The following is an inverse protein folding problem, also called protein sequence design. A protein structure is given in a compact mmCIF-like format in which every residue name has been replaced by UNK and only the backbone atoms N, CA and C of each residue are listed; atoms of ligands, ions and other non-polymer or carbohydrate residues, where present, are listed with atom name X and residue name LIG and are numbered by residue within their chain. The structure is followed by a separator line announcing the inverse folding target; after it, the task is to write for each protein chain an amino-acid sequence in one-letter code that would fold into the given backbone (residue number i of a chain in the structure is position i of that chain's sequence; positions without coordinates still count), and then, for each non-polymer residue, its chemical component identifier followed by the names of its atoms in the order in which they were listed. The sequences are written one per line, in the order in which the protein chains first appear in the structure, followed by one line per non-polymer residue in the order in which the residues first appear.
data_IF_477355186413
#
_entry.id   IF_477355186413
#
_cell.length_a   1.000
_cell.length_b   1.000
_cell.length_c   1.000
_cell.angle_alpha   90.00
_cell.angle_beta   90.00
_cell.angle_gamma   90.00
#
_symmetry.space_group_name_H-M   'P 1'
#
loop_
_entity.id
_entity.type
_entity.pdbx_description
1 polymer ?
#
# COMPACT_ATOMS: atom_id res chain seq x y z
N UNK A 1 -38.81 18.30 12.40
CA UNK A 1 -38.30 19.23 12.76
C UNK A 1 -36.77 18.96 11.94
N UNK A 2 -36.11 18.83 10.93
CA UNK A 2 -35.27 18.58 10.52
C UNK A 2 -33.83 19.54 10.85
N UNK A 3 -33.32 19.40 11.54
CA UNK A 3 -31.98 20.47 12.45
C UNK A 3 -31.07 20.18 11.12
N UNK A 4 -31.02 21.76 10.90
CA UNK A 4 -29.94 22.11 9.31
C UNK A 4 -28.57 21.86 10.66
N UNK A 5 -27.79 20.92 9.87
CA UNK A 5 -26.45 21.29 10.74
C UNK A 5 -25.62 22.05 9.53
N UNK A 6 -24.67 23.36 10.34
CA UNK A 6 -24.51 24.09 9.93
C UNK A 6 -22.70 23.74 8.78
N UNK A 7 -22.92 24.31 7.96
CA UNK A 7 -22.07 24.09 6.76
C UNK A 7 -20.97 23.62 7.51
N UNK A 8 -20.18 22.75 7.46
CA UNK A 8 -18.96 22.73 8.06
C UNK A 8 -17.61 23.38 7.10
N UNK A 9 -17.12 24.45 8.16
CA UNK A 9 -15.66 25.33 7.78
C UNK A 9 -15.19 25.13 6.59
N UNK A 10 -14.63 26.00 5.78
CA UNK A 10 -13.46 25.35 5.02
C UNK A 10 -12.10 24.72 5.85
N UNK A 11 -12.03 24.81 6.57
CA UNK A 11 -10.97 24.09 7.72
C UNK A 11 -10.98 23.00 8.33
N UNK A 12 -12.58 22.87 8.04
CA UNK A 12 -12.56 21.28 8.70
C UNK A 12 -12.79 20.48 7.28
N UNK A 13 -12.22 20.88 6.37
CA UNK A 13 -12.10 19.76 4.87
C UNK A 13 -10.74 19.70 4.71
N UNK A 14 -9.50 19.89 5.62
CA UNK A 14 -8.42 19.70 5.30
C UNK A 14 -7.70 19.05 6.67
N UNK A 15 -8.74 18.77 7.71
CA UNK A 15 -8.00 18.31 8.54
C UNK A 15 -7.70 16.58 8.34
N UNK A 16 -6.80 15.62 9.16
CA UNK A 16 -6.83 15.11 8.80
C UNK A 16 -7.52 13.99 9.57
N UNK A 17 -8.38 12.78 9.10
CA UNK A 17 -9.63 12.63 9.69
C UNK A 17 -9.24 11.45 11.10
N UNK A 18 -8.64 12.15 11.97
CA UNK A 18 -8.50 11.75 13.33
C UNK A 18 -9.32 11.43 14.34
N UNK A 19 -10.62 11.71 13.70
CA UNK A 19 -11.79 11.69 14.91
C UNK A 19 -12.93 10.78 14.22
N UNK A 20 -14.06 10.04 14.29
CA UNK A 20 -14.79 9.45 13.65
C UNK A 20 -15.99 10.08 12.72
N UNK A 21 -16.01 11.39 12.85
CA UNK A 21 -17.01 12.58 12.29
C UNK A 21 -16.22 12.80 10.98
N UNK A 22 -14.99 12.88 11.36
CA UNK A 22 -14.12 13.16 10.06
C UNK A 22 -13.68 12.41 8.96
N UNK A 23 -13.21 11.02 9.51
CA UNK A 23 -12.97 10.31 9.12
C UNK A 23 -14.27 9.34 8.53
N UNK A 24 -15.65 9.57 9.10
CA UNK A 24 -16.99 8.96 8.56
C UNK A 24 -17.29 10.07 6.92
N UNK A 25 -16.96 11.37 7.00
CA UNK A 25 -16.97 12.10 6.02
C UNK A 25 -16.14 12.17 5.30
N UNK A 26 -14.79 12.12 5.05
CA UNK A 26 -13.59 11.52 4.16
C UNK A 26 -14.14 10.08 3.63
N UNK A 27 -14.39 9.46 4.35
CA UNK A 27 -15.15 7.93 3.59
C UNK A 27 -16.22 8.34 2.77
N UNK A 28 -17.36 8.72 3.51
CA UNK A 28 -18.39 8.77 2.66
C UNK A 28 -18.33 9.41 1.80
N UNK A 29 -17.68 10.61 1.51
CA UNK A 29 -17.37 11.80 0.22
C UNK A 29 -16.72 10.75 -0.87
N UNK A 30 -17.27 10.85 -1.99
CA UNK A 30 -16.68 10.28 -2.84
C UNK A 30 -15.42 10.70 -3.74
N UNK A 31 -14.94 9.61 -4.42
CA UNK A 31 -13.24 10.39 -4.64
C UNK A 31 -13.36 11.26 -6.05
N UNK A 32 -12.57 11.74 -6.37
CA UNK A 32 -13.02 13.02 -7.60
C UNK A 32 -12.87 11.88 -8.82
N UNK A 33 -13.41 12.21 -9.81
CA UNK A 33 -13.88 11.10 -10.69
C UNK A 33 -13.12 11.67 -12.39
N UNK A 34 -12.25 10.90 -12.95
CA UNK A 34 -11.44 11.95 -13.69
C UNK A 34 -13.23 12.07 -14.84
N UNK A 35 -12.41 13.22 -15.59
CA UNK A 35 -13.13 13.16 -16.84
C UNK A 35 -13.69 11.98 -18.09
N UNK A 36 -14.68 11.55 -18.23
CA UNK A 36 -15.16 10.57 -19.30
C UNK A 36 -15.30 11.37 -20.06
N UNK A 37 -14.72 10.45 -21.46
CA UNK A 37 -15.00 10.57 -23.13
C UNK A 37 -16.37 10.86 -23.27
N UNK A 38 -16.59 12.18 -23.46
CA UNK A 38 -17.91 12.93 -23.72
C UNK A 38 -18.54 13.40 -23.02
N UNK A 39 -17.79 13.73 -21.82
CA UNK A 39 -18.47 14.48 -20.70
C UNK A 39 -18.28 15.82 -20.81
N UNK A 40 -19.17 17.12 -20.99
CA UNK A 40 -19.34 18.31 -20.98
C UNK A 40 -17.83 18.92 -19.90
N UNK A 41 -16.88 19.76 -21.39
CA UNK A 41 -15.68 20.29 -20.55
C UNK A 41 -16.30 20.95 -18.99
N UNK A 42 -15.46 20.82 -18.22
CA UNK A 42 -15.40 21.05 -16.78
C UNK A 42 -14.67 22.81 -16.58
N UNK A 43 -15.53 23.35 -16.35
CA UNK A 43 -14.62 25.34 -16.14
C UNK A 43 -13.55 25.39 -15.20
N UNK A 44 -12.53 26.18 -15.78
CA UNK A 44 -11.26 26.24 -15.17
C UNK A 44 -11.63 26.09 -13.31
N UNK A 45 -12.77 26.91 -12.42
CA UNK A 45 -12.77 26.28 -11.42
C UNK A 45 -12.55 25.24 -10.79
N UNK A 46 -13.72 24.37 -11.72
CA UNK A 46 -13.98 23.07 -11.13
C UNK A 46 -12.66 22.31 -11.55
N UNK A 47 -11.95 22.59 -12.39
CA UNK A 47 -10.95 21.46 -12.84
C UNK A 47 -9.73 21.97 -11.90
N UNK A 48 -9.45 23.34 -11.66
CA UNK A 48 -8.49 23.62 -10.28
C UNK A 48 -9.05 22.75 -8.86
N UNK A 49 -10.19 22.74 -8.95
CA UNK A 49 -10.62 22.10 -7.50
C UNK A 49 -10.96 20.54 -7.56
N UNK A 50 -10.73 19.89 -8.56
CA UNK A 50 -10.66 18.50 -9.36
C UNK A 50 -8.88 18.60 -8.82
N UNK A 51 -8.24 18.86 -9.45
CA UNK A 51 -6.80 18.49 -9.28
C UNK A 51 -6.13 19.07 -7.68
N UNK A 52 -6.92 19.76 -7.17
CA UNK A 52 -6.26 20.23 -5.92
C UNK A 52 -7.44 18.79 -4.46
N UNK A 53 -8.01 18.49 -5.02
CA UNK A 53 -8.14 16.88 -4.37
C UNK A 53 -7.38 15.96 -4.76
N UNK A 54 -7.24 15.14 -3.81
CA UNK A 54 -6.27 14.13 -3.80
C UNK A 54 -7.25 12.89 -5.22
N UNK A 55 -6.45 12.71 -6.03
CA UNK A 55 -6.71 11.27 -6.59
C UNK A 55 -6.26 9.97 -6.10
N UNK A 56 -6.55 9.01 -5.57
CA UNK A 56 -5.71 7.97 -5.19
C UNK A 56 -6.10 7.24 -6.32
N UNK A 57 -4.41 6.83 -6.94
CA UNK A 57 -4.51 5.29 -7.79
C UNK A 57 -3.82 4.77 -7.04
N UNK A 58 -4.55 3.50 -7.84
CA UNK A 58 -4.42 1.97 -7.32
C UNK A 58 -3.09 1.21 -7.47
N UNK A 59 -2.16 1.94 -6.43
CA UNK A 59 -0.64 1.08 -6.54
C UNK A 59 -0.95 -0.14 -6.39
N UNK A 60 -0.10 -1.27 -6.50
CA UNK A 60 0.47 -2.88 -6.48
C UNK A 60 0.21 -2.56 -4.52
N UNK A 61 1.05 -2.10 -3.62
CA UNK A 61 1.05 -2.08 -2.50
C UNK A 61 -0.85 -1.31 -2.02
N UNK A 62 -1.99 -0.35 -2.17
CA UNK A 62 -2.86 -0.45 -2.17
C UNK A 62 -4.12 -1.92 -2.41
N UNK A 63 -3.70 -2.32 -3.42
CA UNK A 63 -4.20 -3.54 -3.94
C UNK A 63 -4.05 -4.90 -2.84
N UNK A 64 -2.74 -4.82 -2.53
CA UNK A 64 -2.05 -5.79 -1.54
C UNK A 64 -3.04 -5.61 -0.41
N UNK A 65 -2.62 -4.50 0.10
CA UNK A 65 -2.97 -4.38 1.54
C UNK A 65 -4.46 -4.04 1.93
N UNK A 66 -5.27 -3.94 0.79
CA UNK A 66 -6.67 -4.29 1.11
C UNK A 66 -7.16 -5.57 0.91
N UNK A 67 -6.55 -6.33 -0.21
CA UNK A 67 -6.61 -8.14 -0.42
C UNK A 67 -6.36 -8.60 1.21
N UNK A 68 -5.69 -8.05 1.65
CA UNK A 68 -4.97 -8.64 3.29
C UNK A 68 -6.07 -8.37 4.45
N UNK A 69 -6.17 -6.97 4.24
CA UNK A 69 -6.86 -6.68 5.79
C UNK A 69 -8.38 -7.15 5.58
N UNK A 70 -8.97 -7.17 4.41
CA UNK A 70 -9.98 -8.18 4.28
C UNK A 70 -10.32 -9.36 4.43
N UNK A 71 -8.54 -10.25 3.89
CA UNK A 71 -8.72 -11.36 4.83
C UNK A 71 -8.46 -11.64 6.46
N UNK A 72 -7.75 -10.63 7.03
CA UNK A 72 -7.82 -10.65 8.17
C UNK A 72 -9.15 -10.30 8.94
N UNK A 73 -9.71 -9.55 8.23
CA UNK A 73 -10.99 -8.90 8.89
C UNK A 73 -11.75 -10.39 9.18
N UNK A 74 -12.32 -10.79 8.00
CA UNK A 74 -12.59 -12.17 8.01
C UNK A 74 -12.67 -12.89 8.91
N UNK A 75 -11.05 -13.53 8.45
CA UNK A 75 -10.66 -14.60 9.86
C UNK A 75 -11.04 -14.13 11.25
N UNK A 76 -10.73 -12.74 11.45
CA UNK A 76 -11.28 -12.28 13.06
C UNK A 76 -12.78 -12.67 13.48
N UNK A 77 -13.74 -12.60 12.11
CA UNK A 77 -14.97 -12.62 12.58
C UNK A 77 -15.57 -14.08 12.86
N UNK A 78 -15.04 -14.88 12.92
CA UNK A 78 -14.97 -16.41 12.95
C UNK A 78 -13.83 -16.83 14.05
N UNK A 79 -13.13 -16.75 14.08
CA UNK A 79 -11.81 -17.24 15.43
C UNK A 79 -12.16 -16.18 16.82
N UNK A 80 -12.66 -17.69 17.46
CA UNK A 80 -13.00 -16.71 18.51
C UNK A 80 -11.52 -16.94 19.56
N UNK A 81 -11.57 -16.14 20.84
CA UNK A 81 -10.68 -17.13 21.68
C UNK A 81 -8.80 -17.26 21.15
N UNK A 82 -8.70 -16.72 20.18
CA UNK A 82 -7.14 -16.78 19.56
C UNK A 82 -6.83 -15.77 19.67
N UNK A 83 -5.19 -15.28 19.42
CA UNK A 83 -4.84 -13.91 19.49
C UNK A 83 -5.06 -13.39 18.13
N UNK A 84 -5.69 -12.19 17.45
CA UNK A 84 -6.09 -12.03 16.38
C UNK A 84 -4.55 -11.28 15.67
N UNK A 85 -4.71 -12.01 14.49
CA UNK A 85 -3.60 -11.48 13.15
C UNK A 85 -3.37 -10.06 13.23
N UNK A 86 -2.55 -9.45 12.79
CA UNK A 86 -2.14 -8.14 12.02
C UNK A 86 -1.67 -7.68 10.97
N UNK A 87 -1.56 -6.87 10.76
CA UNK A 87 -0.68 -6.53 9.46
C UNK A 87 0.22 -5.38 9.80
N UNK A 88 1.20 -5.44 9.27
CA UNK A 88 2.72 -4.05 9.16
C UNK A 88 2.49 -3.80 7.88
N UNK A 89 2.22 -2.28 7.54
CA UNK A 89 3.02 -1.20 6.67
C UNK A 89 3.89 -0.44 6.68
N UNK A 90 4.58 -0.95 6.01
CA UNK A 90 6.26 0.14 6.69
C UNK A 90 6.66 0.68 5.29
N UNK A 91 7.80 1.22 4.84
CA UNK A 91 8.19 1.73 4.16
C UNK A 91 8.87 3.11 4.05
N UNK A 92 9.75 3.56 3.32
CA UNK A 92 10.41 5.14 3.30
C UNK A 92 9.03 6.59 3.25
N UNK A 93 9.61 7.20 3.61
CA UNK A 93 8.77 8.78 3.33
C UNK A 93 8.24 8.78 1.66
N UNK A 94 6.79 9.58 2.41
CA UNK A 94 6.23 9.35 0.22
C UNK A 94 6.23 8.75 -0.57
N UNK A 95 6.34 7.40 0.66
CA UNK A 95 5.63 5.99 -0.46
C UNK A 95 4.32 5.96 -0.73
N UNK A 96 3.32 6.25 0.44
CA UNK A 96 1.59 6.77 0.08
C UNK A 96 1.23 5.73 1.23
N UNK A 97 1.93 5.41 2.04
CA UNK A 97 1.37 4.83 3.54
C UNK A 97 0.19 5.04 4.01
N UNK A 98 -0.03 6.04 4.97
CA UNK A 98 -0.94 7.14 4.80
C UNK A 98 -2.09 7.27 4.05
N UNK A 99 -2.24 6.91 2.62
CA UNK A 99 -2.85 6.86 1.42
C UNK A 99 -3.76 5.93 1.30
N UNK A 100 -2.78 4.97 1.55
CA UNK A 100 -2.88 3.74 1.58
C UNK A 100 -3.81 3.38 2.68
N UNK A 101 -3.50 3.30 4.03
CA UNK A 101 -4.39 3.49 4.92
C UNK A 101 -6.00 4.06 4.70
N UNK A 102 -5.94 5.00 4.42
CA UNK A 102 -6.89 5.98 4.03
C UNK A 102 -8.04 5.14 3.19
N UNK A 103 -7.37 4.95 1.92
CA UNK A 103 -7.92 4.38 1.13
C UNK A 103 -8.29 2.66 1.27
N UNK A 104 -8.01 1.86 1.95
CA UNK A 104 -8.39 0.72 2.70
C UNK A 104 -9.62 0.75 3.89
N UNK A 105 -9.21 1.72 4.84
CA UNK A 105 -10.40 2.18 5.75
C UNK A 105 -11.71 2.79 5.51
N UNK A 106 -11.08 3.28 4.14
CA UNK A 106 -12.54 4.07 3.58
C UNK A 106 -13.40 2.42 2.54
N UNK A 107 -12.58 1.93 2.11
CA UNK A 107 -13.18 0.70 1.31
C UNK A 107 -13.60 -0.14 2.23
N UNK A 108 -13.41 -0.42 3.88
CA UNK A 108 -13.30 -1.22 4.30
C UNK A 108 -15.56 -0.91 5.36
N UNK A 109 -14.75 0.64 5.13
CA UNK A 109 -16.00 1.32 6.02
C UNK A 109 -17.44 0.98 4.92
N UNK A 110 -17.02 1.52 3.81
CA UNK A 110 -18.34 1.45 3.16
C UNK A 110 -18.83 -0.01 2.67
N UNK A 111 -17.91 -1.15 2.55
CA UNK A 111 -18.65 -2.22 2.51
C UNK A 111 -19.30 -2.59 3.94
N UNK A 112 -18.69 -2.41 5.17
CA UNK A 112 -19.24 -2.70 6.26
C UNK A 112 -20.66 -2.02 6.62
N UNK A 113 -21.25 -0.74 6.04
CA UNK A 113 -22.13 0.04 6.00
C UNK A 113 -22.96 -0.66 5.22
N UNK A 114 -22.89 -1.35 4.07
CA UNK A 114 -23.46 -2.21 3.01
C UNK A 114 -23.84 -3.76 3.88
N UNK A 115 -23.15 -4.02 4.61
CA UNK A 115 -23.64 -5.46 5.31
C UNK A 115 -24.62 -5.29 6.86
N UNK A 116 -24.22 -4.10 7.16
CA UNK A 116 -25.48 -3.59 8.76
C UNK A 116 -26.22 -3.18 8.40
N UNK A 117 -26.57 -2.98 6.72
CA UNK A 117 -28.10 -2.89 6.54
C UNK A 117 -28.70 -1.05 6.73
N UNK A 118 -29.37 -0.14 6.52
CA UNK A 118 -29.55 1.20 6.66
C UNK A 118 -30.14 1.24 8.05
N UNK A 119 -29.39 2.04 8.59
CA UNK A 119 -30.02 2.10 10.11
C UNK A 119 -28.68 1.90 11.55
N UNK A 120 -28.11 1.18 11.23
CA UNK A 120 -27.15 0.53 11.75
C UNK A 120 -25.99 1.55 12.46
N UNK A 121 -26.18 1.98 13.44
CA UNK A 121 -24.90 3.29 13.95
C UNK A 121 -23.88 2.44 14.41
N UNK A 122 -22.96 1.94 13.34
CA UNK A 122 -21.93 1.25 14.02
C UNK A 122 -20.80 2.27 13.65
N UNK A 123 -19.48 2.32 14.26
CA UNK A 123 -18.05 2.71 13.63
C UNK A 123 -17.22 1.30 13.42
N UNK A 124 -17.44 1.20 12.08
CA UNK A 124 -16.59 -0.26 11.89
C UNK A 124 -14.67 0.32 11.51
N UNK A 125 -14.59 1.49 11.53
CA UNK A 125 -12.86 1.24 11.68
C UNK A 125 -12.56 2.97 12.29
N UNK A 126 -11.16 2.44 12.98
CA UNK A 126 -10.81 3.64 13.52
C UNK A 126 -9.15 3.92 13.09
N UNK A 127 -9.47 5.57 12.32
CA UNK A 127 -7.83 5.67 12.17
C UNK A 127 -7.30 6.61 13.13
N UNK A 128 -6.22 6.52 13.43
CA UNK A 128 -5.68 7.46 14.82
C UNK A 128 -3.73 7.08 14.11
N UNK A 129 -3.78 8.64 14.89
CA UNK A 129 -2.15 9.49 14.30
C UNK A 129 -1.33 9.33 15.40
N UNK A 130 -0.60 8.69 16.10
CA UNK A 130 0.59 8.43 16.83
C UNK A 130 1.38 10.05 16.88
N UNK A 131 0.91 10.40 18.21
CA UNK A 131 1.19 11.71 18.40
C UNK A 131 3.06 11.56 18.82
N UNK A 132 2.98 13.20 18.26
CA UNK A 132 4.73 13.40 18.98
C UNK A 132 5.09 12.84 20.36
N UNK A 133 6.23 12.06 20.34
CA UNK A 133 6.55 12.19 22.22
C UNK A 133 5.42 11.24 23.12
N UNK A 134 4.75 10.01 22.11
CA UNK A 134 3.90 9.79 22.93
C UNK A 134 3.99 8.66 23.94
N UNK A 135 3.58 9.47 24.57
CA UNK A 135 3.29 8.33 26.39
C UNK A 135 1.61 6.98 26.38
N UNK A 136 1.67 6.37 27.19
CA UNK A 136 0.52 5.28 27.23
C UNK A 136 -0.65 5.98 27.37
N UNK A 137 -0.85 7.41 28.10
CA UNK A 137 -1.65 7.72 28.50
C UNK A 137 -2.13 9.04 26.86
N UNK A 138 -1.15 9.24 26.19
CA UNK A 138 -1.46 10.20 24.99
C UNK A 138 -1.92 9.10 24.31
N UNK A 139 -1.13 7.68 24.23
CA UNK A 139 -1.81 6.94 23.23
C UNK A 139 -3.64 6.64 24.01
N UNK A 140 -3.72 6.51 25.29
CA UNK A 140 -5.13 6.09 25.81
C UNK A 140 -6.34 7.49 25.88
N UNK A 141 -5.56 8.61 25.46
CA UNK A 141 -6.43 9.80 25.05
C UNK A 141 -6.83 10.14 23.50
N UNK A 142 -5.90 9.35 22.60
CA UNK A 142 -6.34 9.60 21.22
C UNK A 142 -7.53 8.19 20.51
N UNK A 143 -7.28 7.34 21.19
CA UNK A 143 -7.98 6.19 21.36
C UNK A 143 -9.40 7.00 21.92
N UNK A 144 -9.55 7.63 22.81
CA UNK A 144 -10.81 7.97 23.33
C UNK A 144 -11.32 9.47 22.43
N UNK A 145 -10.91 10.05 21.93
CA UNK A 145 -10.74 11.50 21.44
C UNK A 145 -11.23 11.10 19.67
N UNK A 146 -10.88 9.56 19.53
CA UNK A 146 -11.56 8.78 18.20
C UNK A 146 -12.92 9.11 18.22
N UNK A 147 -13.87 8.68 19.25
CA UNK A 147 -14.57 8.28 19.46
C UNK A 147 -15.66 9.31 20.06
N UNK A 148 -14.84 10.15 20.78
CA UNK A 148 -15.72 11.05 21.80
C UNK A 148 -15.96 10.95 22.71
N UNK A 149 -15.13 9.54 23.43
CA UNK A 149 -15.22 9.28 24.39
C UNK A 149 -14.77 10.09 26.08
N UNK A 150 -15.92 10.72 26.49
CA UNK A 150 -15.60 11.44 27.72
C UNK A 150 -14.39 10.85 28.12
N UNK A 151 -13.46 12.20 28.58
CA UNK A 151 -12.27 11.48 29.62
C UNK A 151 -11.88 13.15 30.90
N UNK A 152 -12.06 12.68 32.15
CA UNK A 152 -11.97 13.94 32.76
C UNK A 152 -10.33 13.82 33.13
N UNK A 153 -9.94 14.98 33.93
CA UNK A 153 -8.35 14.85 34.07
C UNK A 153 -8.55 13.83 34.98
N UNK A 154 -8.33 13.49 36.13
CA UNK A 154 -8.65 12.94 37.24
C UNK A 154 -8.15 11.00 36.58
N UNK A 155 -8.46 10.87 35.47
CA UNK A 155 -8.88 9.39 34.92
C UNK A 155 -7.50 8.63 35.24
N UNK A 156 -7.63 7.65 35.37
CA UNK A 156 -5.73 6.98 35.26
C UNK A 156 -6.08 6.46 33.50
N UNK A 157 -4.82 5.98 33.41
CA UNK A 157 -4.63 5.51 32.07
C UNK A 157 -5.30 4.39 31.94
N UNK A 158 -5.24 3.69 33.75
CA UNK A 158 -6.23 1.82 32.95
C UNK A 158 -7.69 2.22 32.56
N UNK A 159 -7.90 3.60 33.77
CA UNK A 159 -9.60 3.79 33.55
C UNK A 159 -10.13 3.86 32.55
N UNK A 160 -9.14 5.12 31.78
CA UNK A 160 -9.02 5.51 30.19
C UNK A 160 -9.34 4.10 29.51
N UNK A 161 -7.97 3.37 29.32
CA UNK A 161 -7.93 2.22 28.54
C UNK A 161 -9.63 1.59 28.84
N UNK A 162 -9.94 0.89 29.80
CA UNK A 162 -10.89 0.15 30.16
C UNK A 162 -12.29 0.78 29.55
N UNK A 163 -12.46 1.82 29.59
CA UNK A 163 -13.47 2.47 28.69
C UNK A 163 -13.43 2.65 27.32
N UNK A 164 -12.17 2.41 26.54
CA UNK A 164 -12.05 2.71 25.00
C UNK A 164 -12.10 1.44 25.05
N UNK A 165 -11.69 0.29 25.36
CA UNK A 165 -12.00 -1.36 25.28
C UNK A 165 -13.48 -1.49 25.37
N UNK A 166 -14.01 -1.71 26.37
CA UNK A 166 -15.40 -1.65 26.06
C UNK A 166 -16.47 -0.77 25.35
N UNK A 167 -16.26 0.65 24.99
CA UNK A 167 -16.59 1.79 23.60
C UNK A 167 -16.24 0.80 22.77
N UNK A 168 -14.93 0.30 22.10
CA UNK A 168 -14.58 -0.02 20.49
C UNK A 168 -15.64 -1.14 20.42
N UNK A 169 -15.39 -2.02 21.52
CA UNK A 169 -15.83 -3.36 21.64
C UNK A 169 -17.39 -3.24 21.36
N UNK A 170 -18.47 -2.69 22.22
CA UNK A 170 -19.44 -2.45 22.15
C UNK A 170 -20.09 -1.89 21.03
N UNK A 171 -19.68 -0.81 19.93
CA UNK A 171 -20.08 -0.33 18.76
C UNK A 171 -19.87 -1.02 17.91
N UNK A 172 -18.79 -2.04 18.45
CA UNK A 172 -18.02 -3.15 16.65
C UNK A 172 -17.42 -2.40 15.86
N UNK A 173 -16.18 -1.73 16.35
CA UNK A 173 -14.92 -1.42 15.78
C UNK A 173 -14.32 -2.67 15.32
N UNK A 174 -14.10 -3.15 13.76
CA UNK A 174 -13.86 -3.94 13.05
C UNK A 174 -12.11 -3.94 12.60
N UNK A 175 -11.70 -2.49 12.55
CA UNK A 175 -11.02 -2.28 11.52
C UNK A 175 -9.98 -1.36 12.45
N UNK A 176 -9.09 -1.30 12.99
CA UNK A 176 -8.01 -0.34 13.81
C UNK A 176 -6.58 -0.02 12.92
N UNK A 177 -6.65 0.97 12.76
CA UNK A 177 -5.65 1.68 11.91
C UNK A 177 -4.76 2.44 12.14
N UNK A 178 -3.29 2.22 12.64
CA UNK A 178 -2.61 3.65 13.31
C UNK A 178 -1.27 3.78 12.61
N UNK A 179 -1.38 5.17 11.98
CA UNK A 179 -0.55 5.59 11.71
C UNK A 179 0.94 6.45 12.28
N UNK A 180 2.15 6.45 11.78
CA UNK A 180 3.21 6.81 12.84
C UNK A 180 3.55 6.12 13.76
N UNK A 181 3.51 4.91 13.76
CA UNK A 181 3.70 3.73 14.77
C UNK A 181 5.17 4.37 14.87
N UNK A 182 5.97 4.95 14.16
CA UNK A 182 7.55 4.65 14.19
C UNK A 182 7.92 6.08 15.31
N UNK A 183 7.18 6.80 15.59
CA UNK A 183 7.21 7.47 16.72
C UNK A 183 7.01 7.30 17.91
N UNK A 184 6.70 5.77 18.32
CA UNK A 184 7.13 5.01 19.44
C UNK A 184 8.43 4.77 19.65
N UNK A 185 9.20 5.32 20.02
CA UNK A 185 10.66 5.49 20.33
C UNK A 185 11.41 4.22 21.13
N UNK A 186 11.81 3.15 20.77
CA UNK A 186 12.34 1.86 21.82
C UNK A 186 13.15 2.14 22.64
N UNK A 187 14.16 3.78 22.19
CA UNK A 187 15.44 4.01 23.28
C UNK A 187 14.80 4.84 24.42
N UNK A 188 13.29 5.06 24.71
CA UNK A 188 12.75 5.86 25.66
C UNK A 188 12.31 4.64 26.25
N UNK A 189 11.43 4.99 27.76
CA UNK A 189 10.84 4.48 28.65
C UNK A 189 9.92 4.47 28.53
N UNK A 190 9.21 6.17 28.07
CA UNK A 190 8.03 6.37 27.74
C UNK A 190 7.24 5.40 26.26
N UNK A 191 8.38 5.48 25.84
CA UNK A 191 7.83 5.08 24.21
C UNK A 191 7.81 3.48 24.63
N UNK A 192 9.19 2.84 25.13
CA UNK A 192 8.28 1.31 25.53
C UNK A 192 7.04 1.05 26.32
N UNK A 193 6.88 1.97 27.38
CA UNK A 193 5.52 1.50 28.06
C UNK A 193 4.15 2.07 27.09
N UNK A 194 4.47 3.27 26.12
CA UNK A 194 3.55 3.56 25.16
C UNK A 194 3.17 2.19 24.37
N UNK A 195 4.38 1.45 23.62
CA UNK A 195 4.39 0.38 22.61
C UNK A 195 3.35 -0.70 23.67
N UNK A 196 3.86 -1.27 25.04
CA UNK A 196 3.75 -2.42 25.82
C UNK A 196 1.94 -1.56 26.21
N UNK A 197 1.27 -0.39 26.06
CA UNK A 197 0.50 -0.58 26.31
C UNK A 197 -0.72 -0.47 25.07
N UNK A 198 -0.18 -0.24 23.90
CA UNK A 198 -0.66 -0.94 22.82
C UNK A 198 -0.99 -2.03 22.05
N UNK A 199 0.32 -2.55 22.98
CA UNK A 199 0.09 -4.68 22.85
C UNK A 199 -1.59 -4.83 23.52
N UNK A 200 -1.22 -4.62 24.96
CA UNK A 200 -2.88 -4.64 26.01
C UNK A 200 -3.99 -4.55 24.81
N UNK A 201 -4.15 -3.16 24.36
CA UNK A 201 -5.06 -2.99 23.48
C UNK A 201 -5.59 -3.29 22.04
N UNK A 202 -4.45 -4.06 21.66
CA UNK A 202 -4.64 -5.23 20.65
C UNK A 202 -5.32 -6.00 21.09
N UNK A 203 -5.00 -6.75 22.21
CA UNK A 203 -5.40 -7.70 22.59
C UNK A 203 -6.57 -7.58 23.30
N UNK A 204 -7.31 -6.60 23.74
CA UNK A 204 -8.50 -6.16 24.66
C UNK A 204 -9.33 -5.95 23.07
N UNK A 205 -9.11 -5.32 22.61
CA UNK A 205 -9.98 -4.73 21.37
C UNK A 205 -10.22 -5.82 19.95
N UNK A 206 -11.68 -6.52 19.81
CA UNK A 206 -11.75 -7.28 18.92
C UNK A 206 -11.92 -6.65 17.91
N UNK A 207 -10.73 -5.87 16.90
CA UNK A 207 -11.09 -5.45 16.18
C UNK A 207 -9.42 -5.82 15.37
N UNK A 208 -9.40 -6.09 13.70
CA UNK A 208 -7.89 -6.31 13.08
C UNK A 208 -7.34 -4.81 13.14
N UNK A 209 -5.65 -5.48 13.79
CA UNK A 209 -4.99 -4.14 13.70
C UNK A 209 -4.04 -3.59 12.33
N UNK A 210 -3.49 -2.67 11.97
CA UNK A 210 -2.82 -2.07 10.89
C UNK A 210 -1.75 -1.37 11.53
N UNK A 211 -0.36 -1.03 11.20
CA UNK A 211 0.36 -0.52 11.85
C UNK A 211 1.25 0.10 10.55
N UNK A 212 1.16 1.38 10.43
CA UNK A 212 1.79 1.86 9.32
C UNK A 212 3.03 3.13 9.92
N UNK A 213 4.07 3.29 9.08
CA UNK A 213 5.20 3.92 9.53
C UNK A 213 6.49 3.96 8.79
N UNK A 214 7.54 4.58 9.08
CA UNK A 214 9.03 4.51 8.49
C UNK A 214 9.05 3.26 9.64
N UNK A 215 10.39 2.10 8.91
CA UNK A 215 11.16 1.31 9.58
C UNK A 215 10.04 0.44 10.78
N UNK A 216 8.93 -0.28 10.14
CA UNK A 216 7.78 -0.01 11.55
C UNK A 216 8.22 -1.24 12.31
N UNK A 217 9.24 -2.37 11.35
CA UNK A 217 9.45 -3.65 12.64
C UNK A 217 10.55 -3.43 13.13
N UNK A 218 11.55 -2.61 13.44
CA UNK A 218 11.98 -1.88 14.36
C UNK A 218 11.67 -0.67 15.52
N UNK A 219 10.59 -0.67 15.84
CA UNK A 219 9.65 0.19 16.70
C UNK A 219 9.91 -0.76 17.97
N UNK A 220 9.73 -0.09 19.19
CA UNK A 220 9.45 -0.49 20.40
C UNK A 220 8.35 -1.58 20.47
N UNK A 221 7.46 -1.66 19.63
CA UNK A 221 5.97 -2.23 19.92
C UNK A 221 6.24 -3.88 19.09
N UNK A 222 7.37 -4.02 18.08
CA UNK A 222 7.61 -5.19 17.55
C UNK A 222 9.50 -5.77 18.02
N UNK A 223 9.50 -4.97 18.99
CA UNK A 223 11.12 -5.76 19.81
C UNK A 223 10.67 -6.46 21.21
N UNK A 224 11.85 -6.94 22.05
CA UNK A 224 11.65 -7.43 22.63
C UNK A 224 10.88 -8.85 22.39
N UNK A 225 10.32 -9.82 24.09
CA UNK A 225 9.73 -11.19 23.95
C UNK A 225 8.36 -10.86 22.98
N UNK A 226 7.72 -9.83 23.46
CA UNK A 226 6.05 -9.80 23.79
C UNK A 226 6.48 -8.89 22.07
N UNK A 227 7.07 -8.53 22.01
CA UNK A 227 6.85 -7.25 20.16
C UNK A 227 7.23 -8.79 19.04
N UNK A 228 8.35 -10.08 19.34
CA UNK A 228 8.30 -10.62 18.78
C UNK A 228 7.19 -11.66 18.49
N UNK A 229 5.91 -11.54 19.76
CA UNK A 229 5.03 -12.63 19.57
C UNK A 229 3.86 -11.97 19.10
N UNK A 230 4.00 -10.43 18.84
CA UNK A 230 3.64 -9.52 17.74
C UNK A 230 3.24 -9.70 16.54
N UNK A 231 4.95 -9.50 16.28
CA UNK A 231 5.53 -9.80 14.88
C UNK A 231 5.22 -10.92 14.32
N UNK A 232 5.45 -12.26 15.26
CA UNK A 232 4.98 -13.70 14.65
C UNK A 232 3.64 -13.74 14.01
N UNK A 233 2.85 -12.78 14.37
CA UNK A 233 0.91 -13.06 13.85
C UNK A 233 0.87 -11.81 12.93
N UNK A 234 1.62 -10.76 12.73
CA UNK A 234 1.26 -9.82 11.91
C UNK A 234 1.86 -10.34 10.50
N UNK A 235 1.14 -10.05 8.98
CA UNK A 235 1.53 -9.82 7.92
C UNK A 235 2.50 -8.39 7.69
N UNK A 236 3.36 -8.83 6.73
CA UNK A 236 4.22 -7.60 6.46
C UNK A 236 3.84 -6.95 4.85
N UNK A 237 3.84 -5.91 4.74
CA UNK A 237 3.78 -4.92 3.38
C UNK A 237 4.84 -4.03 3.24
N UNK A 238 5.29 -3.93 2.35
CA UNK A 238 6.26 -3.25 2.12
C UNK A 238 5.55 -2.01 0.84
N UNK A 239 5.41 -0.67 1.31
CA UNK A 239 5.53 0.23 0.25
C UNK A 239 6.60 0.84 0.00
N UNK A 240 7.47 0.44 -0.60
CA UNK A 240 9.02 0.85 -1.54
C UNK A 240 8.42 1.60 -2.41
N UNK A 241 9.93 2.11 -3.16
CA UNK A 241 9.42 2.91 -4.29
C UNK A 241 9.53 2.37 -5.23
N UNK A 242 8.37 2.81 -6.10
CA UNK A 242 7.75 1.69 -7.06
C UNK A 242 9.39 1.46 -8.22
N UNK A 243 9.42 0.29 -8.73
CA UNK A 243 11.00 0.08 -9.57
C UNK A 243 10.06 0.53 -11.41
N UNK A 244 10.94 0.77 -11.40
CA UNK A 244 11.13 0.85 -12.97
C UNK A 244 10.78 -0.21 -13.84
N UNK A 245 11.05 -1.58 -13.08
CA UNK A 245 10.58 -2.68 -13.88
C UNK A 245 10.92 -3.61 -12.72
N UNK A 246 9.98 -4.97 -12.28
CA UNK A 246 10.16 -5.84 -12.06
C UNK A 246 9.89 -6.97 -12.68
N UNK A 247 10.28 -8.05 -11.85
CA UNK A 247 10.07 -9.65 -12.78
C UNK A 247 8.66 -10.25 -11.33
N UNK A 248 7.97 -10.54 -11.92
CA UNK A 248 6.57 -10.94 -11.57
C UNK A 248 6.74 -12.77 -12.03
N UNK A 249 6.35 -14.08 -10.93
CA UNK A 249 6.40 -15.19 -11.48
C UNK A 249 4.52 -15.88 -12.02
N UNK A 250 4.49 -16.07 -12.65
CA UNK A 250 2.99 -16.21 -13.11
C UNK A 250 2.63 -18.00 -12.56
N UNK A 251 2.40 -18.09 -11.66
CA UNK A 251 1.93 -19.62 -10.96
C UNK A 251 0.86 -19.46 -12.05
N UNK A 252 0.48 -20.17 -13.13
CA UNK A 252 -0.68 -20.42 -13.69
C UNK A 252 -1.73 -21.54 -12.76
N UNK A 253 -3.15 -20.75 -12.69
CA UNK A 253 -3.12 -21.95 -11.65
C UNK A 253 -3.88 -23.46 -12.78
N UNK A 254 -3.29 -24.17 -12.56
CA UNK A 254 -4.27 -25.02 -13.22
C UNK A 254 -5.87 -25.85 -12.87
N UNK A 255 -6.32 -25.46 -14.06
CA UNK A 255 -7.85 -25.80 -14.13
C UNK A 255 -7.86 -27.46 -14.17
N UNK A 256 -7.97 -27.53 -12.80
CA UNK A 256 -8.24 -29.00 -12.22
C UNK A 256 -10.33 -29.39 -12.79
N UNK A 257 -10.06 -29.76 -14.29
CA UNK A 257 -11.56 -30.17 -14.24
C UNK A 257 -11.82 -31.40 -14.36
N UNK A 258 -13.04 -31.82 -13.84
CA UNK A 258 -13.86 -33.43 -12.62
C UNK A 258 -13.11 -34.18 -13.38
N UNK A 259 -13.30 -34.96 -13.49
CA UNK A 259 -13.31 -36.54 -13.86
C UNK A 259 -14.02 -37.26 -13.59
N UNK A 260 -15.29 -38.11 -13.52
CA UNK A 260 -16.36 -38.47 -12.90
C UNK A 260 -15.58 -40.22 -13.13
N UNK A 261 -16.04 -40.99 -12.00
CA UNK A 261 -16.26 -42.20 -12.02
C UNK A 261 -15.66 -43.56 -12.23
N UNK A 262 -15.87 -44.36 -11.02
CA UNK A 262 -16.41 -45.38 -10.59
C UNK A 262 -15.67 -46.41 -9.93
N UNK A 263 -16.32 -46.68 -9.29
CA UNK A 263 -16.05 -47.97 -7.58
C UNK A 263 -15.75 -49.19 -8.48
N UNK A 264 -15.13 -49.99 -7.47
CA UNK A 264 -15.56 -51.42 -7.39
C UNK A 264 -14.19 -52.10 -6.23
N UNK A 265 -15.84 -52.88 -5.71
CA UNK A 265 -15.07 -53.61 -4.54
C UNK A 265 -14.20 -54.48 -4.46
N UNK A 266 -13.57 -54.65 -3.15
CA UNK A 266 -13.12 -56.07 -2.29
C UNK A 266 -11.96 -56.42 -2.25
N UNK A 267 -11.44 -57.22 -1.69
CA UNK A 267 -11.74 -57.80 -0.16
C UNK A 267 -9.55 -58.05 0.23
N UNK A 268 -10.36 -58.14 1.92
CA UNK A 268 -9.22 -59.27 2.35
C UNK A 268 -7.62 -59.21 2.93
N UNK A 269 -7.13 -59.03 3.24
CA UNK A 269 -6.78 -59.83 4.02
C UNK A 269 -4.79 -59.86 4.73
N UNK A 270 -4.79 -59.63 6.15
CA UNK A 270 -3.41 -60.71 6.71
C UNK A 270 -2.19 -60.30 6.70
N UNK A 271 -1.92 -59.36 7.71
CA UNK A 271 -0.24 -59.81 8.63
C UNK A 271 0.62 -60.28 8.13
N UNK A 272 1.99 -60.04 8.37
CA UNK A 272 3.12 -60.55 8.84
C UNK A 272 3.95 -59.62 8.69
N UNK A 273 5.10 -59.32 9.94
CA UNK A 273 6.31 -59.02 10.25
C UNK A 273 7.33 -59.20 9.64
N UNK A 274 8.52 -58.82 9.97
CA UNK A 274 10.28 -59.31 9.45
C UNK A 274 10.83 -58.57 9.15
N UNK A 275 11.07 -58.29 10.36
CA UNK A 275 13.08 -57.50 10.56
C UNK A 275 14.27 -58.15 9.31
N UNK A 276 15.12 -57.32 9.61
CA UNK A 276 16.44 -57.67 8.68
C UNK A 276 17.08 -57.19 7.12
N UNK A 277 17.57 -55.93 8.24
CA UNK A 277 19.51 -56.11 7.74
C UNK A 277 20.26 -56.22 6.60
N UNK A 278 21.03 -54.71 6.47
CA UNK A 278 22.21 -54.74 6.06
C UNK A 278 22.41 -55.03 4.23
N UNK A 279 23.47 -54.18 4.47
CA UNK A 279 25.28 -54.32 3.94
C UNK A 279 24.97 -54.08 1.48
N UNK A 280 25.91 -53.32 1.99
CA UNK A 280 27.03 -53.61 0.57
C UNK A 280 26.98 -53.13 -0.38
N UNK A 281 27.93 -51.98 -0.58
CA UNK A 281 29.37 -51.62 -1.56
C UNK A 281 29.22 -52.21 -3.34
N UNK A 282 29.44 -51.34 -4.00
CA UNK A 282 30.48 -50.84 -4.24
C UNK A 282 30.10 -51.39 -6.14
N UNK A 283 30.30 -50.73 -6.56
CA UNK A 283 31.33 -50.28 -7.66
C UNK A 283 31.44 -50.42 -9.25
N UNK A 284 32.02 -48.80 -9.60
CA UNK A 284 32.94 -48.47 -10.88
C UNK A 284 32.72 -49.58 -12.11
N UNK A 285 32.73 -48.86 -13.12
CA UNK A 285 33.42 -48.85 -14.47
C UNK A 285 32.21 -47.86 -15.55
N UNK A 286 33.07 -46.94 -15.69
CA UNK A 286 33.93 -46.45 -17.81
C UNK A 286 33.36 -47.24 -18.38
N UNK A 287 33.22 -46.62 -19.25
CA UNK A 287 33.17 -47.10 -20.96
C UNK A 287 32.53 -45.97 -21.96
N UNK A 288 33.37 -45.29 -22.70
CA UNK A 288 33.50 -44.54 -24.20
C UNK A 288 32.91 -45.09 -25.26
N UNK A 289 32.83 -43.64 -26.13
CA UNK A 289 32.88 -43.53 -27.54
C UNK A 289 31.60 -43.97 -28.51
N UNK A 290 31.07 -42.99 -29.21
CA UNK A 290 31.11 -43.00 -30.66
C UNK A 290 29.91 -42.73 -31.37
N UNK A 291 30.34 -41.62 -31.87
CA UNK A 291 29.69 -40.77 -33.53
C UNK A 291 28.47 -40.77 -34.26
N UNK A 292 27.94 -40.23 -34.50
CA UNK A 292 27.40 -39.87 -35.93
C UNK A 292 25.94 -40.32 -36.35
N UNK A 293 25.30 -39.47 -37.06
CA UNK A 293 24.82 -39.05 -37.60
C UNK A 293 23.37 -39.50 -37.90
N UNK A 294 23.00 -38.10 -38.61
CA UNK A 294 21.66 -38.39 -39.28
C UNK A 294 19.79 -38.88 -38.78
N UNK A 295 19.13 -37.47 -38.77
CA UNK A 295 17.61 -38.44 -39.65
C UNK A 295 16.34 -37.90 -38.70
N UNK A 296 15.40 -36.71 -39.28
CA UNK A 296 14.45 -37.03 -39.26
C UNK A 296 13.70 -36.91 -37.88
N UNK A 297 13.02 -35.49 -37.68
CA UNK A 297 11.70 -35.05 -37.87
C UNK A 297 10.84 -36.09 -36.79
N UNK A 298 10.45 -35.68 -35.35
CA UNK A 298 9.45 -35.94 -34.97
C UNK A 298 8.61 -34.96 -33.52
N UNK A 299 7.97 -34.58 -34.16
CA UNK A 299 7.35 -33.54 -33.29
C UNK A 299 6.76 -34.15 -31.99
N UNK A 300 7.33 -34.14 -30.59
CA UNK A 300 6.67 -34.23 -29.52
C UNK A 300 6.34 -32.71 -28.32
N UNK A 301 5.17 -32.32 -28.49
CA UNK A 301 4.62 -31.67 -27.68
C UNK A 301 4.72 -32.10 -26.44
N UNK A 302 5.89 -31.79 -25.87
CA UNK A 302 6.35 -31.85 -24.92
C UNK A 302 5.55 -30.83 -23.69
N UNK A 303 4.35 -30.91 -23.10
CA UNK A 303 3.68 -29.94 -21.96
C UNK A 303 4.18 -29.83 -21.38
N UNK A 304 5.51 -28.76 -20.96
CA UNK A 304 6.19 -28.36 -19.85
C UNK A 304 5.74 -27.04 -19.48
N UNK A 305 5.55 -27.98 -18.19
CA UNK A 305 4.39 -26.50 -17.17
C UNK A 305 5.70 -25.53 -16.77
N UNK A 306 5.87 -24.58 -17.71
CA UNK A 306 6.28 -23.02 -17.77
C UNK A 306 5.86 -22.06 -17.09
N UNK A 307 6.49 -21.80 -15.94
CA UNK A 307 6.46 -20.91 -14.69
C UNK A 307 6.76 -19.82 -16.23
N UNK A 308 5.96 -18.80 -16.84
CA UNK A 308 6.26 -17.93 -17.13
C UNK A 308 6.75 -16.66 -15.90
N UNK A 309 7.63 -15.94 -15.81
CA UNK A 309 8.32 -15.16 -15.84
C UNK A 309 8.09 -13.77 -16.93
N UNK A 310 6.40 -12.76 -16.02
CA UNK A 310 6.45 -11.59 -16.73
C UNK A 310 7.23 -10.63 -16.88
N UNK A 311 7.94 -9.78 -17.08
CA UNK A 311 8.04 -8.56 -17.19
C UNK A 311 7.43 -7.54 -16.13
N UNK A 312 6.88 -6.36 -15.33
CA UNK A 312 6.33 -5.54 -15.24
C UNK A 312 6.57 -4.38 -15.12
N UNK A 313 6.20 -3.20 -14.91
CA UNK A 313 7.14 -2.04 -15.19
C UNK A 313 5.70 -1.23 -14.31
N UNK A 314 5.64 -1.19 -12.99
CA UNK A 314 4.93 -1.04 -11.79
C UNK A 314 5.03 0.88 -12.01
N UNK A 315 5.80 1.41 -12.10
CA UNK A 315 6.21 2.84 -12.39
C UNK A 315 5.83 3.52 -13.52
N UNK A 316 5.57 2.64 -14.52
CA UNK A 316 4.97 3.53 -16.14
C UNK A 316 3.38 3.04 -15.92
N UNK A 317 2.90 1.81 -15.17
CA UNK A 317 1.75 1.92 -14.81
C UNK A 317 0.89 2.66 -13.92
N UNK A 318 1.69 3.09 -13.02
CA UNK A 318 1.28 4.32 -12.49
C UNK A 318 0.82 5.30 -12.77
N UNK A 319 2.14 5.61 -13.45
CA UNK A 319 2.49 7.21 -14.53
C UNK A 319 1.28 7.23 -15.68
N UNK A 320 0.78 6.06 -16.25
CA UNK A 320 -0.27 6.24 -17.05
C UNK A 320 -2.07 6.13 -16.33
N UNK A 321 -1.77 5.30 -15.17
CA UNK A 321 -3.63 5.32 -14.50
C UNK A 321 -3.07 7.32 -14.27
N UNK A 322 -2.22 8.16 -13.42
CA UNK A 322 -2.41 9.55 -13.14
C UNK A 322 -2.41 10.15 -14.54
N UNK A 323 -2.15 10.01 -15.21
CA UNK A 323 -1.84 10.67 -16.75
C UNK A 323 -3.40 10.32 -17.27
N UNK A 324 -4.35 9.66 -17.06
CA UNK A 324 -5.38 9.34 -17.52
C UNK A 324 -6.59 10.01 -16.60
N UNK A 325 -5.91 9.97 -15.26
CA UNK A 325 -6.83 11.22 -14.24
C UNK A 325 -6.32 12.31 -14.62
N UNK A 326 -5.62 13.19 -15.69
CA UNK A 326 -5.76 14.86 -16.00
C UNK A 326 -6.81 14.83 -16.73
N UNK A 327 -7.32 16.14 -15.77
CA UNK A 327 -8.29 16.82 -16.99
C UNK A 327 -7.36 18.47 -16.88
N UNK A 328 -6.74 18.00 -18.20
CA UNK A 328 -6.42 19.06 -19.37
C UNK A 328 -6.79 19.05 -21.04
N UNK A 329 -7.05 20.01 -21.47
CA UNK A 329 -7.68 20.16 -22.68
C UNK A 329 -6.70 19.66 -24.00
N UNK A 330 -5.76 20.38 -23.93
CA UNK A 330 -4.51 19.86 -24.79
C UNK A 330 -3.51 19.16 -24.00
N UNK A 331 -3.51 18.37 -23.62
CA UNK A 331 -2.72 17.53 -23.00
C UNK A 331 -2.51 15.77 -24.00
N UNK A 332 -1.85 15.37 -24.15
CA UNK A 332 -1.83 14.87 -24.99
C UNK A 332 -1.88 13.07 -24.38
N UNK A 333 -2.52 11.85 -24.56
CA UNK A 333 -2.21 10.58 -23.95
C UNK A 333 -1.34 10.01 -23.90
N UNK A 334 -0.50 9.31 -22.83
CA UNK A 334 0.43 8.59 -23.29
C UNK A 334 2.06 9.77 -22.88
N UNK A 335 1.82 10.77 -23.07
CA UNK A 335 2.97 11.72 -22.75
C UNK A 335 3.83 11.59 -21.98
N UNK A 336 2.95 11.31 -20.78
CA UNK A 336 3.88 11.69 -19.49
C UNK A 336 4.62 10.08 -19.04
N UNK A 337 3.73 9.13 -19.59
CA UNK A 337 4.25 7.21 -19.84
C UNK A 337 5.43 7.40 -20.94
N UNK A 338 5.60 8.06 -21.65
CA UNK A 338 6.80 8.57 -22.50
C UNK A 338 8.17 9.29 -21.81
N UNK A 339 7.50 9.68 -20.71
CA UNK A 339 8.83 10.69 -19.71
C UNK A 339 8.74 9.43 -18.63
N UNK A 340 8.87 8.18 -17.95
CA UNK A 340 8.43 7.88 -17.31
C UNK A 340 9.98 7.50 -16.73
N UNK A 341 10.81 6.96 -17.91
CA UNK A 341 12.09 6.92 -16.78
C UNK A 341 12.58 8.52 -16.09
N UNK A 342 12.42 9.40 -17.02
CA UNK A 342 12.43 10.95 -16.45
C UNK A 342 12.27 10.81 -14.90
N UNK A 343 10.39 10.71 -14.98
CA UNK A 343 9.92 10.70 -13.60
C UNK A 343 10.26 9.94 -12.71
N UNK A 344 10.92 8.99 -13.04
CA UNK A 344 11.37 7.47 -12.30
C UNK A 344 12.52 8.52 -12.12
N UNK A 345 13.37 9.00 -12.35
CA UNK A 345 14.49 9.40 -11.90
C UNK A 345 14.39 10.72 -11.15
N UNK A 346 13.54 11.79 -11.25
CA UNK A 346 12.72 12.79 -10.59
C UNK A 346 12.24 12.74 -9.55
N UNK A 347 11.90 11.23 -8.80
CA UNK A 347 10.78 11.54 -8.31
C UNK A 347 11.74 9.89 -6.97
N UNK A 348 12.84 9.56 -7.70
CA UNK A 348 13.24 7.86 -6.62
C UNK A 348 12.49 7.16 -7.00
N UNK A 349 11.16 6.84 -8.21
CA UNK A 349 10.00 5.61 -7.78
C UNK A 349 9.27 6.19 -6.85
N UNK A 350 8.99 7.40 -6.05
CA UNK A 350 8.13 7.53 -5.04
C UNK A 350 6.90 8.01 -5.13
N UNK A 351 5.99 7.59 -4.93
CA UNK A 351 4.47 7.83 -5.64
C UNK A 351 3.93 8.97 -5.05
N UNK A 352 4.43 9.45 -3.66
CA UNK A 352 4.15 11.01 -3.27
C UNK A 352 4.46 12.77 -3.74
N UNK A 353 5.44 12.03 -3.67
CA UNK A 353 6.76 12.82 -4.73
C UNK A 353 6.20 12.73 -6.32
N UNK A 354 5.84 12.21 -6.82
CA UNK A 354 5.15 11.88 -8.24
C UNK A 354 3.87 12.32 -8.43
N UNK A 355 3.07 12.02 -7.53
CA UNK A 355 1.83 12.46 -7.32
C UNK A 355 1.54 14.38 -7.16
N UNK A 356 2.89 14.84 -6.14
CA UNK A 356 2.62 16.35 -5.85
C UNK A 356 3.34 16.83 -7.34
N UNK A 357 4.01 16.60 -8.07
CA UNK A 357 4.74 17.02 -9.04
C UNK A 357 3.83 16.81 -9.96
N UNK A 358 3.07 15.69 -10.72
CA UNK A 358 1.96 15.82 -11.59
C UNK A 358 0.46 17.31 -11.26
N UNK A 359 0.10 16.66 -9.88
CA UNK A 359 -0.60 17.59 -9.27
C UNK A 359 -0.62 19.09 -9.98
N UNK A 360 0.95 19.59 -9.08
CA UNK A 360 1.46 20.62 -9.49
C UNK A 360 1.56 21.85 -11.03
N UNK A 361 1.91 20.07 -11.94
CA UNK A 361 2.02 20.63 -13.53
C UNK A 361 1.00 20.78 -13.58
N UNK A 362 -0.41 20.07 -13.56
CA UNK A 362 -1.93 20.14 -13.86
C UNK A 362 -2.12 21.78 -13.83
N UNK A 363 -2.28 22.24 -12.05
CA UNK A 363 -2.92 22.96 -11.92
C UNK A 363 -1.79 24.36 -12.49
N UNK A 364 -0.69 24.48 -12.77
CA UNK A 364 -0.03 25.17 -13.28
C UNK A 364 -0.34 24.99 -14.79
N UNK A 365 -0.75 24.08 -15.26
CA UNK A 365 -0.95 24.21 -16.68
C UNK A 365 -2.42 24.69 -17.16
N UNK A 366 -2.83 25.06 -16.06
CA UNK A 366 -4.72 25.14 -16.20
C UNK A 366 -4.45 26.92 -16.01
N UNK A 367 -3.80 27.25 -14.98
CA UNK A 367 -3.14 28.81 -14.56
C UNK A 367 -2.43 29.33 -15.90
N UNK A 368 -2.13 28.77 -16.31
CA UNK A 368 -1.06 29.41 -17.56
C UNK A 368 -1.77 29.17 -19.13
N UNK A 369 -3.12 28.84 -18.68
CA UNK A 369 -3.67 28.17 -19.98
C UNK A 369 -2.96 27.41 -21.29
N UNK A 370 -1.99 27.22 -21.05
CA UNK A 370 -1.08 25.88 -22.03
C UNK A 370 -1.90 24.69 -22.27
N UNK A 371 -2.53 24.16 -21.14
CA UNK A 371 -3.54 22.75 -20.88
C UNK A 371 -2.55 21.87 -21.54
N UNK A 372 -1.31 21.37 -21.23
CA UNK A 372 -0.47 20.25 -21.38
C UNK A 372 0.73 20.58 -20.49
N UNK A 373 1.08 19.31 -20.27
CA UNK A 373 2.54 18.97 -19.36
C UNK A 373 3.19 19.20 -20.20
N UNK A 374 4.69 19.82 -20.02
CA UNK A 374 5.69 19.41 -21.07
C UNK A 374 6.86 19.24 -19.89
N UNK A 375 8.16 18.71 -20.49
CA UNK A 375 9.45 18.52 -19.64
C UNK A 375 9.53 19.34 -18.97
N UNK A 376 9.96 20.55 -19.59
CA UNK A 376 10.30 22.19 -19.22
C UNK A 376 9.21 22.49 -18.20
N UNK A 377 8.07 22.07 -18.17
CA UNK A 377 7.23 22.61 -16.96
C UNK A 377 7.60 21.67 -15.62
N UNK A 378 7.79 20.02 -15.72
CA UNK A 378 8.24 19.92 -14.67
C UNK A 378 9.48 20.14 -13.91
N UNK A 379 10.22 20.24 -15.16
CA UNK A 379 11.84 20.77 -14.31
C UNK A 379 11.69 21.92 -13.64
N UNK A 380 10.44 23.05 -13.85
CA UNK A 380 10.55 24.79 -13.48
C UNK A 380 9.66 24.39 -11.71
N UNK A 381 9.00 22.50 -11.94
CA UNK A 381 8.62 23.02 -10.09
C UNK A 381 9.82 21.88 -9.50
N UNK A 382 9.97 22.65 -7.93
CA UNK A 382 10.58 22.28 -6.91
C UNK A 382 10.02 20.89 -6.30
N UNK A 383 10.69 20.52 -6.30
CA UNK A 383 9.85 18.36 -5.39
C UNK A 383 10.29 18.77 -3.68
N UNK A 384 9.85 17.76 -2.70
CA UNK A 384 10.16 17.85 -2.05
C UNK A 384 11.69 17.84 -1.54
N UNK A 385 12.49 17.95 -0.85
CA UNK A 385 13.75 17.66 -0.73
C UNK A 385 14.53 16.40 -1.09
N UNK A 386 13.51 15.06 -0.27
CA UNK A 386 14.30 13.83 -0.58
C UNK A 386 14.26 13.23 -1.84
N UNK A 387 13.31 14.08 -2.68
CA UNK A 387 13.19 14.01 -3.79
C UNK A 387 14.81 14.96 -5.20
N UNK A 388 14.60 15.92 -4.24
CA UNK A 388 15.74 16.64 -4.88
C UNK A 388 17.32 16.57 -4.42
N UNK A 389 17.18 15.67 -3.52
CA UNK A 389 18.65 15.42 -3.15
C UNK A 389 18.97 13.87 -3.80
N UNK A 390 18.32 13.73 -4.42
CA UNK A 390 18.21 12.35 -5.45
C UNK A 390 18.21 12.46 -6.81
N UNK A 391 18.02 13.86 -7.06
CA UNK A 391 17.91 14.15 -8.64
C UNK A 391 19.64 14.65 -9.02
N UNK A 392 20.02 14.44 -9.65
CA UNK A 392 21.37 14.74 -10.28
C UNK A 392 20.68 15.07 -11.86
N UNK A 393 21.00 16.23 -12.59
CA UNK A 393 20.25 16.41 -13.44
C UNK A 393 21.54 16.00 -14.48
N UNK A 394 21.16 15.17 -15.79
CA UNK A 394 22.39 15.34 -16.31
C UNK A 394 22.62 16.77 -17.46
N UNK A 395 23.94 17.53 -16.65
CA UNK A 395 24.55 18.37 -17.48
C UNK A 395 24.53 18.26 -19.04
N UNK A 396 24.16 18.92 -19.38
CA UNK A 396 24.40 18.90 -20.77
C UNK A 396 25.41 18.54 -21.26
N UNK A 397 26.94 17.76 -21.70
CA UNK A 397 27.92 17.98 -21.72
C UNK A 397 28.25 19.22 -23.07
N UNK A 398 28.81 20.28 -22.20
CA UNK A 398 29.18 21.38 -23.06
C UNK A 398 29.87 21.38 -24.92
N UNK A 399 29.01 21.10 -25.57
CA UNK A 399 29.61 21.06 -27.07
C UNK A 399 30.49 21.62 -27.52
N UNK A 400 32.14 21.67 -26.86
CA UNK A 400 33.60 22.34 -27.50
C UNK A 400 33.28 22.62 -28.68
N UNK A 401 32.87 23.99 -28.95
CA UNK A 401 32.96 24.46 -30.41
C UNK A 401 34.10 24.26 -30.37
N UNK A 402 35.29 23.65 -31.64
CA UNK A 402 35.92 23.47 -32.19
C UNK A 402 36.06 25.23 -32.88
N UNK A 403 37.42 25.69 -32.07
CA UNK A 403 38.05 27.08 -32.94
C UNK A 403 38.39 26.05 -34.23
N UNK A 404 37.39 26.70 -35.33
CA UNK A 404 38.32 27.03 -36.50
C UNK A 404 39.62 28.11 -36.63
N UNK A 405 41.07 27.30 -36.10
CA UNK A 405 41.61 28.10 -36.85
C UNK A 405 42.33 28.83 -37.93
N UNK A 406 42.25 29.78 -38.58
CA UNK A 406 42.33 29.99 -39.85
C UNK A 406 43.74 29.86 -40.62
N UNK A 407 43.98 29.30 -41.22
CA UNK A 407 45.35 28.75 -42.04
C UNK A 407 46.07 29.79 -42.55
N UNK A 408 47.10 30.32 -41.83
CA UNK A 408 48.01 31.28 -42.33
C UNK A 408 48.74 30.85 -43.33
N UNK A 409 48.05 31.97 -45.10
CA UNK A 409 48.66 31.73 -46.43
C UNK A 409 50.74 32.63 -45.73
N UNK A 410 51.04 32.06 -46.23
CA UNK A 410 52.59 32.07 -46.41
C UNK A 410 52.82 32.89 -47.72
N UNK A 411 52.99 33.73 -48.27
CA UNK A 411 53.63 34.66 -49.39
C UNK A 411 55.04 34.52 -49.44
#
# INVERSE_FOLDING_TARGET
MVSDNPAATAEDRDASPTTWELFRRFADDPPPVPPAPGDPPRSVEERLAYHSRFVTVRTPAVVKTLLEVRTLMALGRYQQATARPSLIVTGPPTTGKTTTLLEVGRTCHLAEAVRAGRGASQVPVAYLLVPPGATAKALALEFARYLGIPVSARMTQAQIAASVCHTYNSIGVRLVMIDEIHRLNPRTSTGAEAADFLKDLTERISATFVYAGIDVTATALFTGTAGAQLAGRAGLINCDPLPATARTSTTRAGNSATGDGRSSSDDHGRSGGGEGSAGGESNTRRGRNGSSADGADSRRSGGGNGSGTVLIRPFRETVAAMENALDLQRHRPGSLVRLAPYLHQRTAGRIGSLSRLLRRAAITAILDQSEKITRPALDAIALDHLAEEHYRPRVPARRTQRANTPARRST
#
